data_IF_096149964108
#
_entry.id   IF_096149964108
#
_cell.length_a   1.000
_cell.length_b   1.000
_cell.length_c   1.000
_cell.angle_alpha   90.00
_cell.angle_beta   90.00
_cell.angle_gamma   90.00
#
_symmetry.space_group_name_H-M   'P 1'
#
loop_
_entity.id
_entity.type
_entity.pdbx_description
1 polymer ?
#
# COMPACT_ATOMS: atom_id res chain seq x y z
N UNK A 1 -11.54 -13.13 -19.12
CA UNK A 1 -11.44 -12.92 -17.83
C UNK A 1 -10.16 -12.36 -17.27
N UNK A 2 -9.13 -12.79 -16.98
CA UNK A 2 -7.87 -12.16 -16.81
C UNK A 2 -7.62 -10.96 -16.75
N UNK A 3 -7.87 -9.89 -17.55
CA UNK A 3 -7.91 -8.70 -17.43
C UNK A 3 -9.09 -7.50 -16.36
N UNK A 4 -10.04 -8.21 -16.42
CA UNK A 4 -11.11 -8.09 -15.43
C UNK A 4 -10.71 -8.17 -14.04
N UNK A 5 -10.15 -9.43 -13.79
CA UNK A 5 -9.73 -8.88 -11.84
C UNK A 5 -8.35 -8.35 -12.32
N UNK A 6 -7.44 -8.07 -13.13
CA UNK A 6 -6.33 -7.20 -12.45
C UNK A 6 -6.90 -5.83 -12.97
N UNK A 7 -7.89 -5.27 -13.64
CA UNK A 7 -8.44 -3.75 -13.30
C UNK A 7 -9.35 -3.51 -12.05
N UNK A 8 -9.97 -4.44 -11.37
CA UNK A 8 -10.66 -4.47 -10.06
C UNK A 8 -9.63 -4.59 -8.97
N UNK A 9 -8.81 -5.54 -9.02
CA UNK A 9 -7.44 -5.17 -8.16
C UNK A 9 -6.71 -4.12 -8.24
N UNK A 10 -6.49 -3.58 -9.02
CA UNK A 10 -6.19 -2.07 -9.37
C UNK A 10 -6.74 -1.04 -8.92
N UNK A 11 -8.46 -1.22 -9.12
CA UNK A 11 -9.32 -0.48 -8.40
C UNK A 11 -9.25 -0.46 -7.12
N UNK A 12 -9.08 -1.42 -6.28
CA UNK A 12 -9.43 -1.30 -4.86
C UNK A 12 -8.27 -1.16 -4.64
N UNK A 13 -7.37 -1.52 -4.51
CA UNK A 13 -5.25 -0.83 -4.56
C UNK A 13 -5.57 0.96 -4.74
N UNK A 14 -6.27 1.23 -5.63
CA UNK A 14 -6.39 2.70 -5.35
C UNK A 14 -7.63 3.91 -4.19
N UNK A 15 -8.50 2.86 -4.42
CA UNK A 15 -9.07 3.41 -3.29
C UNK A 15 -8.61 2.94 -1.76
N UNK A 16 -8.14 2.27 -1.63
CA UNK A 16 -7.18 2.20 -0.70
C UNK A 16 -5.76 3.41 -0.39
N UNK A 17 -5.51 3.57 -1.33
CA UNK A 17 -4.24 4.92 -1.09
C UNK A 17 -4.91 6.61 -1.36
N UNK A 18 -5.91 6.10 -1.73
CA UNK A 18 -7.35 7.44 -1.56
C UNK A 18 -7.15 7.88 0.26
N UNK A 19 -7.03 7.20 0.72
CA UNK A 19 -7.06 6.99 2.28
C UNK A 19 -5.73 7.14 2.99
N UNK A 20 -4.91 6.68 2.62
CA UNK A 20 -3.37 6.53 3.18
C UNK A 20 -2.76 7.33 2.15
N UNK A 21 -2.23 8.37 2.24
CA UNK A 21 -1.35 9.43 0.88
C UNK A 21 -0.20 9.11 1.15
N UNK A 22 0.39 9.21 -0.16
CA UNK A 22 2.07 9.19 -0.03
C UNK A 22 2.86 9.90 1.50
N UNK A 23 3.90 9.79 2.02
CA UNK A 23 4.25 10.73 2.92
C UNK A 23 5.59 11.50 2.18
N UNK A 24 5.72 12.55 2.31
CA UNK A 24 6.80 13.40 1.84
C UNK A 24 8.08 13.73 2.57
N UNK A 25 7.86 12.88 4.39
CA UNK A 25 9.08 13.43 5.19
C UNK A 25 8.28 12.70 6.14
N UNK A 26 8.75 11.97 7.08
CA UNK A 26 8.71 11.15 8.27
C UNK A 26 8.44 12.65 9.54
N UNK A 27 6.83 12.62 9.72
CA UNK A 27 6.28 13.35 10.87
C UNK A 27 5.85 12.39 11.60
N UNK A 28 5.25 13.44 12.58
CA UNK A 28 5.01 12.15 13.85
C UNK A 28 3.36 11.54 13.71
N UNK A 29 3.27 12.02 12.50
CA UNK A 29 1.72 11.43 12.01
C UNK A 29 1.82 10.76 10.86
N UNK A 30 3.11 10.29 10.30
CA UNK A 30 3.29 9.47 9.70
C UNK A 30 2.96 7.78 10.17
N UNK A 31 2.40 7.32 9.59
CA UNK A 31 2.33 5.56 9.68
C UNK A 31 3.64 4.79 8.63
N UNK A 32 3.15 3.72 9.05
CA UNK A 32 4.50 2.75 8.42
C UNK A 32 3.51 1.52 8.15
N UNK A 33 3.22 1.02 7.17
CA UNK A 33 2.28 -0.75 6.46
C UNK A 33 3.89 -1.23 5.41
N UNK A 34 3.57 -2.40 5.76
CA UNK A 34 4.37 -2.96 5.08
C UNK A 34 2.99 -3.95 3.83
N UNK A 35 3.87 -4.17 2.90
CA UNK A 35 2.75 -4.82 2.05
C UNK A 35 2.00 -5.67 2.40
N UNK A 36 2.48 -6.86 3.34
CA UNK A 36 1.64 -7.85 3.84
C UNK A 36 0.19 -7.55 4.60
N UNK A 37 0.85 -5.77 5.35
CA UNK A 37 -0.35 -5.56 6.49
C UNK A 37 -1.21 -4.57 5.00
N UNK A 38 -0.93 -4.52 4.32
CA UNK A 38 -1.93 -4.15 2.90
C UNK A 38 -2.88 -5.34 2.78
N UNK A 39 -1.46 -6.55 2.33
CA UNK A 39 -2.75 -7.61 1.69
C UNK A 39 -3.83 -8.17 3.06
N UNK A 40 -3.24 -8.15 4.06
CA UNK A 40 -4.16 -8.86 5.24
C UNK A 40 -5.61 -7.49 5.06
N UNK A 41 -5.60 -6.80 5.28
CA UNK A 41 -6.40 -5.72 4.94
C UNK A 41 -7.38 -5.71 3.96
N UNK A 42 -6.72 -5.78 2.72
CA UNK A 42 -7.80 -6.42 1.22
C UNK A 42 -8.26 -7.58 1.32
N UNK A 43 -7.69 -8.45 1.87
CA UNK A 43 -8.19 -10.03 1.70
C UNK A 43 -9.08 -10.20 1.31
N UNK A 44 -10.30 -9.62 2.33
CA UNK A 44 -11.88 -9.74 2.28
C UNK A 44 -12.51 -9.22 0.91
N UNK A 45 -11.56 -8.20 0.17
CA UNK A 45 -12.04 -7.70 -0.81
C UNK A 45 -11.54 -8.58 -2.27
N UNK A 46 -10.43 -8.39 -2.15
CA UNK A 46 -9.35 -8.86 -3.39
C UNK A 46 -8.21 -9.93 -3.01
N UNK A 47 -7.86 -11.29 -3.85
CA UNK A 47 -7.09 -11.56 -3.35
C UNK A 47 -5.52 -11.30 -4.73
N UNK A 48 -4.71 -10.30 -4.12
CA UNK A 48 -4.00 -9.17 -4.18
C UNK A 48 -2.43 -9.90 -3.98
N UNK A 49 -1.79 -9.95 -4.51
CA UNK A 49 0.12 -10.49 -4.04
C UNK A 49 0.74 -9.19 -3.53
N UNK A 50 1.91 -9.86 -2.47
CA UNK A 50 2.60 -8.64 -2.14
C UNK A 50 3.35 -7.86 -2.93
N UNK A 51 3.49 -8.56 -3.95
CA UNK A 51 4.52 -7.94 -4.93
C UNK A 51 3.46 -6.89 -5.99
N UNK A 52 2.84 -6.96 -6.26
CA UNK A 52 2.07 -6.62 -7.37
C UNK A 52 1.52 -5.31 -6.11
N UNK A 53 1.29 -4.96 -4.98
CA UNK A 53 1.34 -4.01 -4.04
C UNK A 53 2.10 -3.66 -4.21
N UNK A 54 3.27 -4.23 -3.80
CA UNK A 54 4.22 -3.29 -3.68
C UNK A 54 5.32 -2.67 -4.76
N UNK A 55 4.83 -2.84 -6.04
CA UNK A 55 4.39 -2.15 -7.53
C UNK A 55 4.11 -1.16 -7.40
N UNK A 56 2.78 -1.42 -7.21
CA UNK A 56 1.45 -0.43 -7.32
C UNK A 56 1.85 1.20 -5.83
N UNK A 57 2.21 0.68 -4.88
CA UNK A 57 2.99 1.89 -4.18
C UNK A 57 4.30 2.67 -4.73
N UNK A 58 5.08 1.79 -4.63
CA UNK A 58 6.28 2.40 -5.72
C UNK A 58 5.34 3.20 -7.02
N UNK A 59 4.53 2.40 -7.72
CA UNK A 59 4.06 3.39 -9.14
C UNK A 59 3.20 4.50 -8.67
N UNK A 60 3.39 4.76 -7.69
CA UNK A 60 2.13 5.81 -6.96
C UNK A 60 2.64 6.78 -6.53
N UNK A 61 4.61 6.52 -6.25
CA UNK A 61 5.05 7.35 -5.60
C UNK A 61 5.81 7.46 -3.86
N UNK A 62 5.14 6.49 -3.12
CA UNK A 62 5.25 6.05 -1.95
C UNK A 62 6.67 5.61 -1.42
N UNK A 63 7.46 6.48 -0.45
CA UNK A 63 8.47 5.79 -0.31
C UNK A 63 8.52 4.43 0.63
N UNK A 64 9.82 3.86 0.78
CA UNK A 64 10.47 2.90 1.52
C UNK A 64 10.86 3.14 2.57
N UNK A 65 10.83 2.76 3.41
CA UNK A 65 11.90 3.22 4.73
C UNK A 65 11.87 2.17 5.87
N UNK A 66 12.95 1.65 6.56
CA UNK A 66 12.89 1.16 7.91
C UNK A 66 11.92 1.94 9.15
N UNK A 67 11.18 1.32 8.80
CA UNK A 67 10.15 1.66 10.59
C UNK A 67 10.54 1.51 12.06
N UNK A 68 10.69 2.16 12.60
CA UNK A 68 10.82 1.71 13.90
C UNK A 68 11.29 0.49 14.63
N UNK A 69 10.36 -0.47 13.94
CA UNK A 69 10.75 -1.71 14.58
C UNK A 69 11.42 -2.56 13.59
N UNK A 70 12.74 -1.53 12.74
CA UNK A 70 13.84 -2.68 12.00
C UNK A 70 12.72 -3.17 10.74
N UNK A 71 11.46 -3.03 10.31
CA UNK A 71 11.06 -3.89 8.99
C UNK A 71 11.11 -2.79 7.73
N UNK A 72 11.47 -2.92 7.01
CA UNK A 72 11.21 -2.01 5.73
C UNK A 72 9.74 -1.89 5.75
N UNK A 73 9.00 -0.88 5.52
CA UNK A 73 7.54 -0.27 5.59
C UNK A 73 8.03 0.71 4.44
N UNK A 74 6.37 1.25 4.16
CA UNK A 74 5.72 2.44 3.28
C UNK A 74 5.65 3.26 4.42
N UNK A 75 6.03 4.40 4.21
CA UNK A 75 5.19 5.46 4.34
C UNK A 75 4.33 5.88 4.50
N UNK A 76 3.10 6.34 5.00
CA UNK A 76 2.05 6.90 4.59
C UNK A 76 1.29 7.81 5.80
N UNK A 77 0.40 8.87 4.54
CA UNK A 77 -0.71 9.63 5.98
C UNK A 77 -1.66 9.11 5.94
N UNK A 78 -2.79 8.95 7.09
CA UNK A 78 -3.83 8.85 7.04
C UNK A 78 -4.38 9.98 6.96
N UNK A 79 -5.57 10.35 5.79
CA UNK A 79 -6.36 11.31 5.52
C UNK A 79 -7.52 11.39 6.54
#
# INVERSE_FOLDING_TARGET
MANKKVEFDKYILYRYFQEYLPADKVTDDVIYKTSQQIQDELSDMAEISINDIARAVVDLGYELVIAPDGRPAWIMLRK
#
